data_IF_982785294183
#
_entry.id   IF_982785294183
#
_cell.length_a   1.000
_cell.length_b   1.000
_cell.length_c   1.000
_cell.angle_alpha   90.00
_cell.angle_beta   90.00
_cell.angle_gamma   90.00
#
_symmetry.space_group_name_H-M   'P 1'
#
loop_
_entity.id
_entity.type
_entity.pdbx_description
1 polymer ?
#
# COMPACT_ATOMS: atom_id res chain seq x y z
N UNK A 1 10.52 -6.36 -21.48
CA UNK A 1 11.48 -6.28 -20.92
C UNK A 1 12.74 -6.35 -22.06
N UNK A 2 13.76 -5.06 -22.47
CA UNK A 2 14.95 -5.29 -23.01
C UNK A 2 15.65 -5.36 -21.88
N UNK A 3 16.58 -6.06 -22.00
CA UNK A 3 17.82 -5.78 -20.69
C UNK A 3 18.96 -5.04 -22.23
N UNK A 4 19.32 -4.46 -22.00
CA UNK A 4 20.75 -3.96 -22.84
C UNK A 4 21.73 -3.72 -21.49
N UNK A 5 23.27 -4.39 -22.01
CA UNK A 5 23.89 -4.67 -20.97
C UNK A 5 24.75 -3.39 -21.97
N UNK A 6 25.24 -2.09 -20.90
CA UNK A 6 26.42 -1.86 -21.01
C UNK A 6 27.15 -0.94 -20.03
N UNK A 7 28.38 -1.65 -19.96
CA UNK A 7 29.36 -1.38 -18.52
C UNK A 7 28.75 -1.31 -17.36
N UNK A 8 29.26 -2.15 -16.24
CA UNK A 8 29.60 -2.17 -14.59
C UNK A 8 28.28 -2.30 -13.95
N UNK A 9 27.46 -1.68 -14.56
CA UNK A 9 25.56 -1.66 -13.79
C UNK A 9 24.58 -2.20 -15.15
N UNK A 10 23.61 -2.97 -14.34
CA UNK A 10 22.32 -3.38 -15.10
C UNK A 10 21.46 -2.65 -15.54
N UNK A 11 21.47 -1.64 -16.46
CA UNK A 11 20.48 -0.64 -16.75
C UNK A 11 19.20 -1.46 -17.48
N UNK A 12 18.45 -1.15 -16.80
CA UNK A 12 16.86 -1.71 -16.82
C UNK A 12 16.20 -1.07 -17.93
N UNK A 13 15.61 -0.66 -18.93
CA UNK A 13 14.40 0.37 -19.44
C UNK A 13 13.32 -0.69 -19.71
N UNK A 14 12.01 0.22 -18.95
CA UNK A 14 10.77 -0.23 -18.88
C UNK A 14 10.40 0.45 -20.47
N UNK A 15 10.19 -0.03 -21.44
CA UNK A 15 9.51 0.10 -22.07
C UNK A 15 7.84 -0.36 -21.95
N UNK A 16 7.27 0.89 -21.79
CA UNK A 16 5.83 0.58 -21.90
C UNK A 16 5.12 0.26 -23.23
N UNK A 17 4.38 -0.20 -23.56
CA UNK A 17 3.06 -0.69 -24.54
C UNK A 17 2.87 0.85 -25.06
N UNK A 18 2.73 1.38 -25.68
CA UNK A 18 1.89 2.19 -26.16
C UNK A 18 0.52 1.56 -26.66
N UNK A 19 -0.74 2.04 -26.43
CA UNK A 19 -1.73 2.20 -26.72
C UNK A 19 -3.11 2.69 -26.23
N UNK A 20 -3.37 3.59 -26.04
CA UNK A 20 -4.66 3.77 -26.81
C UNK A 20 -5.22 4.88 -26.64
N UNK A 21 -5.89 5.81 -27.69
CA UNK A 21 -6.72 6.88 -28.18
C UNK A 21 -7.81 7.10 -27.26
N UNK A 22 -7.64 8.63 -26.52
CA UNK A 22 -8.35 8.76 -26.06
C UNK A 22 -8.89 10.16 -26.62
N UNK A 23 -10.20 10.04 -27.73
CA UNK A 23 -10.79 10.87 -28.13
C UNK A 23 -11.77 11.80 -27.05
N UNK A 24 -10.83 13.35 -27.36
CA UNK A 24 -11.44 14.32 -26.20
C UNK A 24 -11.15 14.47 -25.24
N UNK A 25 -10.18 15.23 -24.36
CA UNK A 25 -9.91 16.44 -22.96
C UNK A 25 -9.01 16.12 -22.00
N UNK A 26 -7.65 17.06 -21.75
CA UNK A 26 -6.78 17.02 -21.44
C UNK A 26 -5.77 16.42 -21.29
N UNK A 27 -4.99 16.57 -22.42
CA UNK A 27 -3.42 15.67 -22.83
C UNK A 27 -3.21 15.79 -20.82
N UNK A 28 -2.93 14.74 -19.93
CA UNK A 28 -1.88 14.33 -19.01
C UNK A 28 -0.66 14.12 -19.27
N UNK A 29 0.21 15.02 -19.41
CA UNK A 29 1.58 15.06 -19.09
C UNK A 29 2.49 14.05 -18.37
N UNK A 30 2.50 12.33 -19.47
CA UNK A 30 3.28 11.60 -18.80
C UNK A 30 4.40 11.07 -18.91
N UNK A 31 4.62 11.57 -18.06
CA UNK A 31 6.49 11.35 -17.63
C UNK A 31 6.95 10.30 -17.37
N UNK A 32 7.46 9.60 -18.20
CA UNK A 32 8.29 8.13 -18.36
C UNK A 32 9.37 8.74 -17.59
N UNK A 33 9.25 7.70 -16.30
CA UNK A 33 10.51 7.73 -15.26
C UNK A 33 11.30 6.69 -15.67
N UNK A 34 12.47 6.90 -15.71
CA UNK A 34 13.68 6.14 -16.13
C UNK A 34 14.67 5.82 -14.90
N UNK A 35 14.71 4.74 -14.78
CA UNK A 35 15.11 3.89 -13.76
C UNK A 35 16.19 3.25 -14.07
N UNK A 36 17.73 3.32 -13.14
CA UNK A 36 18.96 2.99 -13.48
C UNK A 36 18.87 1.94 -11.97
N UNK A 37 19.16 0.86 -12.25
CA UNK A 37 19.72 -0.01 -10.56
C UNK A 37 21.39 0.09 -10.93
N UNK A 38 21.93 0.38 -9.37
CA UNK A 38 23.67 0.14 -9.66
C UNK A 38 23.85 -0.57 -8.32
N UNK A 39 24.53 -1.70 -8.08
CA UNK A 39 25.10 -2.26 -6.93
C UNK A 39 26.39 -1.64 -6.50
N UNK A 40 26.24 -1.36 -5.05
CA UNK A 40 27.04 -0.08 -4.55
C UNK A 40 28.13 -1.38 -4.04
N UNK A 41 29.14 -0.77 -3.88
CA UNK A 41 30.43 -1.64 -3.29
C UNK A 41 30.33 -2.06 -1.82
N UNK A 42 30.25 -1.12 -1.05
CA UNK A 42 29.91 -0.82 0.06
C UNK A 42 28.44 -1.31 0.89
N UNK A 43 28.03 -2.78 1.25
CA UNK A 43 27.58 -3.49 1.89
C UNK A 43 26.45 -2.98 2.77
N UNK A 44 27.04 -1.95 3.69
CA UNK A 44 26.45 -1.47 4.85
C UNK A 44 25.29 -0.60 4.65
N UNK A 45 24.59 -0.25 3.60
CA UNK A 45 23.67 1.03 3.14
C UNK A 45 23.07 0.68 1.83
N UNK A 46 21.88 0.60 1.63
CA UNK A 46 21.03 0.71 0.24
C UNK A 46 21.14 2.04 0.32
N UNK A 47 21.10 2.82 -0.75
CA UNK A 47 21.28 4.19 -1.33
C UNK A 47 20.17 4.21 -1.98
N UNK A 48 19.23 5.62 -2.44
CA UNK A 48 18.27 5.80 -3.27
C UNK A 48 18.66 7.09 -4.11
N UNK A 49 19.47 7.19 -5.23
CA UNK A 49 19.38 8.47 -5.52
C UNK A 49 18.31 9.36 -6.31
N UNK A 50 17.59 9.92 -6.22
CA UNK A 50 16.37 10.37 -7.38
C UNK A 50 16.79 11.59 -7.94
N UNK A 51 16.78 11.53 -9.32
CA UNK A 51 17.01 12.91 -9.96
C UNK A 51 15.78 13.39 -10.51
N UNK A 52 15.17 14.23 -10.52
CA UNK A 52 14.21 14.54 -11.13
C UNK A 52 13.92 15.92 -11.80
N UNK A 53 13.39 15.77 -13.05
CA UNK A 53 13.51 16.88 -13.83
C UNK A 53 12.46 18.33 -12.97
N UNK A 54 11.76 18.12 -11.99
CA UNK A 54 10.70 19.27 -11.24
C UNK A 54 10.30 18.54 -10.04
N UNK A 55 9.94 19.39 -8.66
CA UNK A 55 9.05 18.32 -7.79
C UNK A 55 7.96 18.72 -7.78
N UNK A 56 6.98 17.69 -7.70
CA UNK A 56 5.65 17.81 -7.90
C UNK A 56 4.79 16.38 -6.92
N UNK A 57 3.29 16.25 -6.15
CA UNK A 57 2.77 15.85 -5.50
C UNK A 57 3.42 14.48 -5.81
N UNK A 58 3.58 13.84 -6.99
CA UNK A 58 3.80 12.66 -7.59
C UNK A 58 5.48 12.36 -7.05
N UNK A 59 6.28 13.10 -7.08
CA UNK A 59 7.72 12.78 -6.38
C UNK A 59 7.49 13.00 -5.33
N UNK A 60 6.96 13.85 -4.87
CA UNK A 60 6.54 13.42 -3.33
C UNK A 60 6.29 12.67 -2.68
N UNK A 61 5.27 12.24 -2.79
CA UNK A 61 4.64 10.85 -2.60
C UNK A 61 5.79 9.37 -2.94
N UNK A 62 6.94 9.39 -4.19
CA UNK A 62 7.69 8.98 -4.36
C UNK A 62 8.57 8.78 -2.93
N UNK A 63 9.34 10.05 -2.66
CA UNK A 63 10.40 9.95 -1.80
C UNK A 63 9.79 9.55 -0.58
N UNK A 64 8.40 9.80 -0.06
CA UNK A 64 7.76 9.38 1.31
C UNK A 64 7.84 7.44 1.34
N UNK A 65 7.04 7.32 0.07
CA UNK A 65 6.93 5.45 -0.80
C UNK A 65 8.38 4.65 -0.33
N UNK A 66 9.82 5.63 -0.54
CA UNK A 66 10.80 5.14 -0.36
C UNK A 66 11.35 5.06 1.45
N UNK A 67 11.28 6.44 1.81
CA UNK A 67 11.44 7.19 3.49
C UNK A 67 10.64 6.16 4.74
N UNK A 68 9.16 5.64 3.91
CA UNK A 68 8.31 5.41 5.03
C UNK A 68 8.49 3.39 4.97
N UNK A 69 9.16 2.99 4.41
CA UNK A 69 9.49 1.61 3.95
C UNK A 69 8.40 1.09 3.50
N UNK A 70 7.67 1.70 2.77
CA UNK A 70 6.15 1.42 1.90
C UNK A 70 6.45 0.49 0.87
N UNK A 71 7.53 0.37 0.53
CA UNK A 71 7.98 -0.93 -0.42
C UNK A 71 7.76 -2.33 0.34
N UNK A 72 8.32 -2.30 1.61
CA UNK A 72 9.15 -3.63 1.70
C UNK A 72 7.94 -4.29 2.08
N UNK A 73 7.85 -5.66 1.42
CA UNK A 73 6.90 -6.73 1.51
C UNK A 73 7.34 -8.11 2.84
N UNK A 74 6.48 -7.50 3.64
CA UNK A 74 6.60 -8.21 5.02
C UNK A 74 6.46 -9.32 4.64
N UNK A 75 6.49 -11.04 5.25
CA UNK A 75 5.92 -12.30 5.29
C UNK A 75 5.35 -12.71 6.70
N UNK A 76 4.14 -12.72 7.39
CA UNK A 76 4.17 -13.63 8.18
C UNK A 76 3.52 -14.99 8.10
N UNK A 77 3.97 -15.42 9.53
CA UNK A 77 3.72 -16.86 9.64
C UNK A 77 2.65 -17.12 10.16
N UNK A 78 1.78 -17.67 9.67
CA UNK A 78 0.27 -18.12 9.80
C UNK A 78 -0.63 -19.43 10.20
N UNK A 79 -1.25 -19.54 10.68
CA UNK A 79 -1.92 -21.07 11.14
C UNK A 79 -3.21 -20.94 10.69
N UNK A 80 -3.58 -22.61 10.05
CA UNK A 80 -4.79 -22.49 9.79
C UNK A 80 -4.76 -23.98 9.63
N UNK A 81 -5.72 -24.82 9.99
CA UNK A 81 -6.20 -26.02 9.71
C UNK A 81 -5.01 -27.31 10.19
N UNK A 82 -4.06 -26.43 11.20
CA UNK A 82 -3.15 -27.38 11.42
C UNK A 82 -1.67 -27.25 10.75
N UNK A 83 -1.81 -26.26 9.75
CA UNK A 83 -0.58 -26.26 8.75
C UNK A 83 0.07 -24.54 8.88
N UNK A 84 0.83 -24.19 8.80
CA UNK A 84 1.65 -22.98 8.65
C UNK A 84 1.80 -22.49 7.32
N UNK A 85 0.72 -21.40 6.87
CA UNK A 85 1.24 -20.36 6.01
C UNK A 85 2.25 -19.68 5.93
N UNK A 86 2.90 -18.87 4.75
CA UNK A 86 3.73 -18.11 4.71
C UNK A 86 2.63 -16.49 3.58
N UNK A 87 2.20 -15.82 4.52
CA UNK A 87 1.47 -14.61 4.26
C UNK A 87 2.00 -14.09 3.81
N UNK A 88 2.05 -12.93 2.53
CA UNK A 88 2.83 -11.65 2.02
C UNK A 88 1.89 -10.28 2.35
N UNK A 89 2.12 -9.58 3.17
CA UNK A 89 1.35 -8.38 3.24
C UNK A 89 0.78 -7.56 2.56
N UNK A 90 1.56 -7.90 1.31
CA UNK A 90 0.28 -7.35 0.07
C UNK A 90 -0.71 -8.48 -0.07
N UNK A 91 -0.75 -9.41 0.01
CA UNK A 91 -2.20 -9.82 0.41
C UNK A 91 -3.09 -9.99 1.73
N UNK A 92 -2.55 -9.16 2.53
CA UNK A 92 -3.63 -9.08 4.09
C UNK A 92 -4.14 -7.60 3.65
N UNK A 93 -5.98 -7.87 3.82
CA UNK A 93 -6.36 -6.77 3.96
C UNK A 93 -6.72 -6.18 5.17
N UNK A 94 -6.64 -6.78 6.02
CA UNK A 94 -6.66 -6.37 7.55
C UNK A 94 -6.50 -7.18 8.37
N UNK A 95 -6.10 -7.00 9.86
CA UNK A 95 -5.86 -7.64 10.78
C UNK A 95 -6.82 -7.35 12.11
N UNK A 96 -8.14 -8.51 12.65
CA UNK A 96 -8.55 -8.52 13.22
C UNK A 96 -7.91 -9.00 15.05
N UNK A 97 -8.16 -8.78 16.12
CA UNK A 97 -7.93 -9.14 17.61
C UNK A 97 -9.53 -9.51 17.75
N UNK A 98 -9.80 -10.96 17.52
CA UNK A 98 -10.87 -11.43 18.55
C UNK A 98 -10.60 -12.27 19.61
N UNK A 99 -11.38 -11.60 20.78
CA UNK A 99 -10.51 -11.87 21.83
C UNK A 99 -8.90 -11.88 22.45
N UNK A 100 -8.58 -13.08 22.49
CA UNK A 100 -6.99 -13.37 22.30
C UNK A 100 -6.12 -13.48 21.16
N UNK A 101 -7.11 -13.75 20.16
CA UNK A 101 -6.63 -14.25 18.57
C UNK A 101 -6.11 -13.04 17.97
N UNK A 102 -4.97 -13.52 17.08
CA UNK A 102 -4.61 -12.42 15.62
C UNK A 102 -5.45 -12.92 14.48
N UNK A 103 -6.34 -12.58 13.88
CA UNK A 103 -6.69 -12.99 12.56
C UNK A 103 -6.23 -12.20 11.31
N UNK A 104 -5.95 -13.38 10.50
CA UNK A 104 -5.24 -12.54 8.87
C UNK A 104 -6.33 -12.16 8.61
N UNK A 105 -6.82 -11.32 7.58
CA UNK A 105 -7.73 -11.65 6.51
C UNK A 105 -7.21 -11.52 5.08
N UNK A 106 -7.70 -12.11 4.27
CA UNK A 106 -6.75 -12.31 3.07
C UNK A 106 -8.13 -12.09 1.83
N UNK A 107 -7.89 -12.26 0.86
CA UNK A 107 -8.98 -12.35 -0.16
C UNK A 107 -9.69 -13.46 -0.17
N UNK A 108 -8.59 -14.85 -0.05
CA UNK A 108 -9.31 -16.07 -0.15
C UNK A 108 -9.53 -16.73 1.53
N UNK A 109 -9.62 -16.45 2.33
CA UNK A 109 -9.19 -17.36 3.83
C UNK A 109 -8.73 -15.82 5.00
N UNK A 110 -9.25 -16.49 6.08
CA UNK A 110 -8.54 -16.00 7.19
C UNK A 110 -8.17 -16.75 7.82
N UNK A 111 -6.72 -16.45 8.48
CA UNK A 111 -6.01 -17.37 9.12
C UNK A 111 -5.45 -16.75 10.64
N UNK A 112 -4.94 -17.39 11.71
CA UNK A 112 -4.17 -17.18 12.66
C UNK A 112 -3.07 -16.27 12.80
N UNK A 113 -2.36 -15.69 13.09
CA UNK A 113 -1.06 -15.44 13.82
C UNK A 113 -0.63 -15.16 15.44
N UNK A 114 0.82 -15.98 15.78
CA UNK A 114 0.45 -15.66 17.24
C UNK A 114 1.39 -14.29 17.73
N UNK A 115 1.62 -13.64 16.56
CA UNK A 115 2.07 -12.35 16.56
C UNK A 115 0.76 -11.61 17.32
N UNK A 116 1.11 -10.83 18.25
CA UNK A 116 0.27 -9.80 19.39
C UNK A 116 -0.31 -8.46 17.96
N UNK A 117 -1.19 -7.81 18.03
CA UNK A 117 -1.38 -6.92 17.52
C UNK A 117 -0.45 -5.33 17.35
N UNK A 118 -0.48 -5.44 18.65
CA UNK A 118 0.61 -4.05 19.00
C UNK A 118 2.28 -4.25 18.16
N UNK A 119 2.70 -5.52 17.94
CA UNK A 119 3.47 -6.08 17.36
C UNK A 119 3.65 -5.81 15.81
N UNK A 120 2.63 -6.98 15.66
CA UNK A 120 1.82 -6.42 14.12
C UNK A 120 2.07 -5.07 13.68
N UNK A 121 1.23 -4.04 14.31
CA UNK A 121 1.56 -2.79 14.58
C UNK A 121 3.08 -1.70 13.87
N UNK A 122 4.11 -2.34 14.54
CA UNK A 122 5.19 -2.31 14.38
C UNK A 122 5.93 -2.92 13.07
N UNK A 123 5.57 -4.14 12.55
CA UNK A 123 6.14 -5.12 11.88
C UNK A 123 5.81 -4.70 10.44
N UNK A 124 4.42 -4.85 10.41
CA UNK A 124 3.75 -3.93 9.17
C UNK A 124 4.50 -2.89 8.69
N UNK A 125 4.28 -2.83 7.06
CA UNK A 125 4.41 -1.94 5.95
C UNK A 125 3.69 -0.68 6.27
N UNK A 126 3.48 0.88 6.45
CA UNK A 126 3.47 2.20 6.81
C UNK A 126 2.18 1.72 6.34
N UNK A 127 1.42 1.10 5.06
CA UNK A 127 0.58 1.12 4.51
C UNK A 127 -1.17 0.26 5.32
N UNK A 128 -0.35 0.13 6.46
CA UNK A 128 -0.51 -0.75 8.03
C UNK A 128 -1.39 0.62 8.84
N UNK A 129 -2.56 0.30 8.91
CA UNK A 129 -3.29 1.59 10.06
C UNK A 129 -3.86 1.09 11.25
N UNK A 130 -3.82 1.60 12.32
CA UNK A 130 -4.88 1.55 13.01
C UNK A 130 -6.11 1.87 13.21
N UNK A 131 -7.05 0.88 12.87
CA UNK A 131 -8.42 1.97 12.99
C UNK A 131 -9.58 1.77 14.29
N UNK A 132 -9.15 0.83 15.00
CA UNK A 132 -9.98 0.86 16.55
C UNK A 132 -8.79 -0.41 17.21
N UNK A 133 -9.07 -0.01 18.74
CA UNK A 133 -8.50 -1.16 19.17
C UNK A 133 -8.59 -2.14 19.19
N UNK A 134 -8.74 -2.94 17.95
CA UNK A 134 -8.77 -4.37 17.66
C UNK A 134 -8.06 -4.78 16.62
N UNK A 135 -8.76 -3.73 15.48
CA UNK A 135 -8.14 -3.72 13.84
C UNK A 135 -7.14 -2.68 13.22
N UNK A 136 -6.19 -3.31 12.69
CA UNK A 136 -5.15 -2.91 12.14
C UNK A 136 -5.73 -2.79 10.76
N UNK A 137 -6.00 -2.11 9.30
CA UNK A 137 -6.35 -1.89 7.98
C UNK A 137 -4.93 -1.46 7.19
N UNK A 138 -5.29 -2.38 5.93
CA UNK A 138 -4.26 -2.32 5.19
C UNK A 138 -4.74 -0.87 4.31
N UNK A 139 -4.63 0.25 4.34
CA UNK A 139 -5.07 0.84 3.54
C UNK A 139 -4.72 0.93 1.81
N UNK A 140 -4.05 0.21 1.09
CA UNK A 140 -4.13 0.03 -0.02
C UNK A 140 -5.16 -1.01 -0.11
N UNK A 141 -5.84 -1.43 0.46
CA UNK A 141 -6.92 -2.26 0.18
C UNK A 141 -8.06 -1.61 0.41
N UNK A 142 -8.23 -0.69 0.46
CA UNK A 142 -9.65 0.15 0.65
C UNK A 142 -9.81 0.80 -0.88
N UNK A 143 -10.78 0.39 -1.36
CA UNK A 143 -11.81 0.74 -2.49
C UNK A 143 -12.62 2.13 -2.74
N UNK A 144 -13.49 2.55 -1.11
CA UNK A 144 -13.69 3.62 -0.40
C UNK A 144 -14.25 3.99 0.84
N UNK A 145 -13.77 5.14 1.09
CA UNK A 145 -14.49 5.52 2.24
C UNK A 145 -16.28 6.34 2.56
N UNK A 146 -16.30 6.09 3.39
CA UNK A 146 -18.22 6.93 4.00
C UNK A 146 -18.53 7.10 5.34
N UNK A 147 -18.27 8.19 5.66
CA UNK A 147 -18.40 9.01 6.58
C UNK A 147 -19.67 8.26 7.30
N UNK A 148 -19.61 8.17 8.40
CA UNK A 148 -21.16 7.56 8.99
C UNK A 148 -21.43 8.81 9.81
N UNK A 149 -23.09 9.11 9.90
CA UNK A 149 -23.81 9.83 11.25
C UNK A 149 -23.24 9.81 12.85
N UNK A 150 -22.90 8.48 13.17
CA UNK A 150 -22.68 8.55 14.28
C UNK A 150 -21.16 8.98 14.77
N UNK A 151 -20.77 9.40 13.80
CA UNK A 151 -19.20 9.60 13.68
C UNK A 151 -18.13 9.07 13.76
N UNK A 152 -18.26 7.82 13.12
CA UNK A 152 -17.45 6.78 12.54
C UNK A 152 -16.97 6.71 11.43
N UNK A 153 -16.48 6.07 10.39
CA UNK A 153 -16.14 6.18 9.43
C UNK A 153 -15.89 4.60 9.02
N UNK A 154 -16.82 4.38 8.03
CA UNK A 154 -17.00 3.07 6.96
C UNK A 154 -15.53 3.01 6.37
N UNK A 155 -14.97 1.72 5.95
CA UNK A 155 -14.22 1.83 4.78
C UNK A 155 -14.58 0.76 4.18
N UNK A 156 -14.86 0.44 2.79
CA UNK A 156 -15.11 -0.48 1.97
C UNK A 156 -14.44 -1.03 1.01
N UNK A 157 -13.42 -2.16 1.59
CA UNK A 157 -12.68 -2.93 1.23
C UNK A 157 -12.58 -3.60 -0.43
N UNK A 158 -11.56 -3.45 -1.47
CA UNK A 158 -11.43 -4.31 -2.53
C UNK A 158 -12.19 -5.71 -2.79
N UNK A 159 -12.07 -6.81 -1.90
CA UNK A 159 -13.14 -7.48 -1.47
C UNK A 159 -13.96 -7.87 -0.87
N UNK A 160 -14.55 -6.50 -1.03
CA UNK A 160 -16.05 -5.92 -0.51
C UNK A 160 -16.35 -6.05 0.77
N UNK A 161 -15.83 -6.42 1.65
CA UNK A 161 -15.85 -6.36 3.19
C UNK A 161 -16.05 -4.99 3.70
N UNK A 162 -16.54 -4.89 4.87
CA UNK A 162 -16.50 -3.48 5.26
C UNK A 162 -16.26 -3.78 6.93
N UNK A 163 -15.25 -2.35 6.77
CA UNK A 163 -14.78 -1.99 8.35
C UNK A 163 -14.90 -1.18 8.78
N UNK A 164 -15.00 -0.61 9.97
CA UNK A 164 -15.05 0.73 10.78
C UNK A 164 -13.88 1.64 11.32
N UNK A 165 -14.01 2.78 10.86
CA UNK A 165 -12.93 3.53 11.74
C UNK A 165 -13.27 4.06 12.80
N UNK A 166 -12.67 4.08 14.19
CA UNK A 166 -13.87 4.60 15.05
C UNK A 166 -13.24 6.15 15.35
N UNK A 167 -13.51 6.61 15.65
CA UNK A 167 -13.59 8.41 16.31
C UNK A 167 -12.43 8.74 16.56
N UNK A 168 -11.60 8.15 17.63
CA UNK A 168 -10.00 7.99 17.92
C UNK A 168 -9.03 8.22 16.98
N UNK A 169 -9.50 6.74 15.93
CA UNK A 169 -8.20 6.86 15.00
C UNK A 169 -8.23 7.46 13.51
N UNK A 170 -9.56 7.60 12.96
CA UNK A 170 -10.14 8.96 12.52
C UNK A 170 -8.92 9.48 11.68
N UNK A 171 -8.43 10.44 13.17
CA UNK A 171 -7.37 11.50 12.56
C UNK A 171 -6.15 11.30 12.03
N UNK A 172 -6.18 9.60 12.03
CA UNK A 172 -4.44 9.49 11.78
C UNK A 172 -4.67 8.69 10.55
N UNK A 173 -5.71 8.10 10.20
CA UNK A 173 -6.20 7.47 8.77
C UNK A 173 -6.33 8.60 8.31
N UNK A 174 -7.29 10.00 8.13
CA UNK A 174 -7.22 10.71 7.38
C UNK A 174 -5.93 11.64 7.22
N UNK A 175 -5.16 11.75 7.97
CA UNK A 175 -3.64 12.30 7.15
C UNK A 175 -3.13 11.00 6.19
N UNK A 176 -2.69 10.19 6.75
CA UNK A 176 -2.52 9.05 5.76
C UNK A 176 -3.32 9.27 4.87
N UNK A 177 -4.85 9.16 4.64
CA UNK A 177 -5.22 9.32 3.00
C UNK A 177 -5.15 10.82 2.30
N UNK A 178 -4.98 11.49 3.46
CA UNK A 178 -4.90 13.09 2.60
C UNK A 178 -3.94 13.29 1.69
N UNK A 179 -3.12 12.69 2.33
CA UNK A 179 -1.62 12.50 1.38
C UNK A 179 -1.32 11.81 0.56
N UNK A 180 -1.94 10.74 0.14
CA UNK A 180 -2.04 9.57 -0.62
C UNK A 180 -3.58 10.29 -1.82
N UNK A 181 -3.83 11.36 -1.27
CA UNK A 181 -5.58 11.61 -2.41
C UNK A 181 -5.36 12.37 -3.68
N UNK A 182 -4.16 12.77 -4.38
CA UNK A 182 -3.83 12.86 -5.36
C UNK A 182 -4.30 11.82 -6.78
N UNK A 183 -4.94 10.95 -6.62
CA UNK A 183 -5.20 9.49 -7.20
C UNK A 183 -6.88 9.35 -7.17
N UNK A 184 -8.03 9.95 -7.82
CA UNK A 184 -9.04 9.19 -8.80
C UNK A 184 -10.19 8.83 -7.86
N UNK A 185 -10.69 9.78 -7.50
CA UNK A 185 -12.31 10.08 -6.85
C UNK A 185 -12.83 9.93 -8.56
N UNK A 186 -13.36 9.22 -9.06
CA UNK A 186 -14.74 9.21 -10.17
C UNK A 186 -16.14 9.58 -9.27
N UNK A 187 -16.91 10.29 -9.87
CA UNK A 187 -18.22 10.44 -9.35
C UNK A 187 -19.36 9.65 -10.18
N UNK A 188 -20.19 9.22 -9.17
CA UNK A 188 -21.34 8.58 -9.42
C UNK A 188 -21.58 7.51 -9.68
N UNK A 189 -21.85 6.26 -9.50
CA UNK A 189 -23.20 5.43 -9.33
C UNK A 189 -24.12 5.86 -8.80
N UNK A 190 -25.09 6.56 -9.48
CA UNK A 190 -26.50 6.62 -8.58
C UNK A 190 -27.28 6.11 -8.93
N UNK A 191 -28.01 5.23 -7.96
CA UNK A 191 -29.57 4.45 -8.46
C UNK A 191 -30.26 5.57 -8.41
#
# INVERSE_FOLDING_TARGET
MLITERGNGKSYTLRQVLFRHVAGGRRRKETAVRVRIQRVEDKKQEEVLLRLAGEDASTAGLKEYIETDSWRVVSLSCRKDGEIHRVKSTGIFYVESVQEIQLIHTQEQVLETRERLYVLEKMLPASFVRISRSVILNLDKVRRYRPLMNGLMEAKLENGELVYISRKYLREVKDRISDNSNKGGTPDDKE
#
